data_IF_307736824996
#
_entry.id   IF_307736824996
#
_cell.length_a   1.000
_cell.length_b   1.000
_cell.length_c   1.000
_cell.angle_alpha   90.00
_cell.angle_beta   90.00
_cell.angle_gamma   90.00
#
_symmetry.space_group_name_H-M   'P 1'
#
loop_
_entity.id
_entity.type
_entity.pdbx_description
1 polymer ?
#
# COMPACT_ATOMS: atom_id res chain seq x y z
N UNK A 1 19.80 6.27 2.35
CA UNK A 1 20.94 7.03 1.84
C UNK A 1 21.95 6.87 3.10
N UNK A 2 21.62 7.38 3.77
CA UNK A 2 22.54 7.81 4.60
C UNK A 2 22.93 6.62 5.40
N UNK A 3 22.61 5.81 5.99
CA UNK A 3 22.28 4.18 6.25
C UNK A 3 23.19 3.01 4.96
N UNK A 4 23.09 3.64 3.26
CA UNK A 4 23.54 2.33 2.38
C UNK A 4 25.60 3.15 2.58
N UNK A 5 25.47 4.37 2.89
CA UNK A 5 26.94 5.37 3.54
C UNK A 5 27.93 4.68 4.35
N UNK A 6 26.71 4.28 5.49
CA UNK A 6 27.86 4.16 6.80
C UNK A 6 28.02 2.10 7.04
N UNK A 7 27.23 1.85 5.75
CA UNK A 7 27.43 0.43 5.60
C UNK A 7 29.01 0.31 4.53
N UNK A 8 29.16 0.80 3.63
CA UNK A 8 30.15 1.08 2.75
C UNK A 8 31.16 1.38 3.73
N UNK A 9 31.12 2.47 4.52
CA UNK A 9 32.46 2.43 5.30
C UNK A 9 33.33 1.49 6.57
N UNK A 10 31.74 0.31 6.96
CA UNK A 10 31.81 -0.81 7.43
C UNK A 10 32.96 -1.86 7.02
N UNK A 11 33.05 -1.81 5.50
CA UNK A 11 33.52 -2.84 4.79
C UNK A 11 35.62 -2.31 4.64
N UNK A 12 35.96 -1.63 4.82
CA UNK A 12 37.43 -0.84 4.62
C UNK A 12 38.04 -1.55 5.66
N UNK A 13 37.25 -2.07 7.08
CA UNK A 13 38.00 -2.05 8.25
C UNK A 13 38.06 -3.73 8.94
N UNK A 14 38.19 -4.63 8.23
CA UNK A 14 38.02 -5.74 8.20
C UNK A 14 39.25 -6.62 8.75
N UNK A 15 39.31 -6.36 10.10
CA UNK A 15 40.38 -7.21 10.61
C UNK A 15 39.62 -8.28 10.73
N UNK A 16 40.20 -9.73 10.67
CA UNK A 16 39.38 -11.11 11.38
C UNK A 16 39.09 -11.18 12.59
N UNK A 17 38.26 -10.22 13.10
CA UNK A 17 37.81 -10.41 14.89
C UNK A 17 36.57 -11.22 14.89
N UNK A 18 36.10 -12.37 16.06
CA UNK A 18 35.53 -12.92 16.37
C UNK A 18 33.92 -12.29 16.63
N UNK A 19 34.48 -10.92 17.04
CA UNK A 19 33.44 -9.71 17.66
C UNK A 19 32.44 -9.37 16.42
N UNK A 20 33.10 -8.94 15.04
CA UNK A 20 32.64 -8.70 13.85
C UNK A 20 31.70 -9.35 13.68
N UNK A 21 31.65 -10.84 13.83
CA UNK A 21 30.08 -11.53 13.72
C UNK A 21 28.94 -11.61 14.27
N UNK A 22 28.98 -11.05 15.81
CA UNK A 22 28.73 -11.02 16.77
C UNK A 22 27.05 -9.45 16.20
N UNK A 23 28.29 -8.98 15.71
CA UNK A 23 27.50 -7.22 15.83
C UNK A 23 26.89 -8.06 14.51
N UNK A 24 27.67 -8.17 13.31
CA UNK A 24 26.59 -8.78 12.30
C UNK A 24 25.38 -9.36 12.11
N UNK A 25 24.94 -10.36 13.38
CA UNK A 25 23.60 -10.76 13.00
C UNK A 25 23.02 -9.90 14.17
N UNK A 26 23.16 -9.28 14.82
CA UNK A 26 22.73 -7.83 15.26
C UNK A 26 22.17 -6.74 14.31
N UNK A 27 22.85 -6.55 13.26
CA UNK A 27 22.87 -5.96 11.93
C UNK A 27 21.62 -6.66 10.86
N UNK A 28 21.65 -7.75 10.70
CA UNK A 28 20.47 -8.51 9.86
C UNK A 28 19.34 -8.38 10.47
N UNK A 29 18.63 -8.89 11.93
CA UNK A 29 17.97 -8.32 12.96
C UNK A 29 17.26 -7.31 12.53
N UNK A 30 18.30 -6.29 12.22
CA UNK A 30 17.43 -4.35 12.49
C UNK A 30 17.40 -4.69 11.27
N UNK A 31 17.95 -4.93 9.86
CA UNK A 31 17.24 -4.98 8.48
C UNK A 31 15.87 -5.35 8.52
N UNK A 32 15.76 -6.76 8.74
CA UNK A 32 14.57 -7.82 8.58
C UNK A 32 13.21 -6.74 9.40
N UNK A 33 13.68 -6.25 10.41
CA UNK A 33 12.41 -5.58 11.55
C UNK A 33 12.42 -4.34 11.04
N UNK A 34 13.65 -3.59 10.82
CA UNK A 34 13.14 -2.23 10.06
C UNK A 34 12.83 -2.46 8.68
N UNK A 35 12.27 -3.37 7.76
CA UNK A 35 12.33 -3.83 6.33
C UNK A 35 10.68 -3.86 6.50
N UNK A 36 10.43 -5.09 7.50
CA UNK A 36 9.19 -5.23 7.95
C UNK A 36 8.15 -4.25 8.64
N UNK A 37 9.05 -3.68 9.44
CA UNK A 37 8.52 -2.65 10.13
C UNK A 37 7.61 -1.19 9.32
N UNK A 38 8.79 -0.82 8.73
CA UNK A 38 8.50 0.71 7.82
C UNK A 38 7.58 0.16 7.03
N UNK A 39 7.02 -0.93 6.38
CA UNK A 39 6.40 -1.56 5.60
C UNK A 39 5.07 -1.47 5.88
N UNK A 40 4.97 -2.58 7.34
CA UNK A 40 3.63 -2.20 8.20
C UNK A 40 3.31 -0.70 8.41
N UNK A 41 4.19 0.09 8.89
CA UNK A 41 3.83 1.22 9.18
C UNK A 41 3.41 2.21 8.24
N UNK A 42 4.06 2.06 7.19
CA UNK A 42 3.89 2.73 5.40
C UNK A 42 2.24 2.45 5.40
N UNK A 43 2.04 0.85 5.26
CA UNK A 43 0.46 0.66 4.81
C UNK A 43 -0.18 0.62 5.55
N UNK A 44 0.09 1.55 6.86
CA UNK A 44 -0.83 1.78 7.89
C UNK A 44 -1.39 2.97 7.38
N UNK A 45 -0.41 4.13 7.05
CA UNK A 45 -0.82 5.10 7.09
C UNK A 45 -1.78 6.12 5.94
N UNK A 46 -2.81 7.31 6.61
CA UNK A 46 -3.40 7.71 5.83
C UNK A 46 -2.88 8.61 4.08
N UNK A 47 -3.26 8.67 3.45
CA UNK A 47 -2.99 9.72 2.21
C UNK A 47 -2.33 10.95 2.36
N UNK A 48 -3.20 11.46 3.42
CA UNK A 48 -2.40 12.54 4.15
C UNK A 48 -1.21 12.95 4.68
N UNK A 49 -1.20 10.98 6.07
CA UNK A 49 -0.03 11.42 6.78
C UNK A 49 1.08 10.61 6.17
N UNK A 50 1.08 9.96 4.59
CA UNK A 50 2.05 9.42 4.09
C UNK A 50 3.32 10.44 3.75
N UNK A 51 2.53 11.63 2.93
CA UNK A 51 3.11 12.75 1.92
C UNK A 51 2.18 14.27 2.48
N UNK A 52 2.28 14.91 3.11
CA UNK A 52 1.47 16.19 3.04
C UNK A 52 1.23 17.22 2.14
N UNK A 53 2.74 16.95 1.36
CA UNK A 53 2.96 18.34 0.83
C UNK A 53 2.14 17.39 -0.98
N UNK A 54 2.53 16.47 -1.06
CA UNK A 54 1.96 15.46 -1.94
C UNK A 54 0.37 16.02 -2.18
N UNK A 55 -0.26 15.09 -0.85
CA UNK A 55 -1.76 15.23 -0.61
C UNK A 55 -2.44 16.53 -0.99
N UNK A 56 -1.76 17.57 -0.24
CA UNK A 56 -1.89 19.33 -0.52
C UNK A 56 -1.95 19.65 -1.85
N UNK A 57 -1.15 19.22 -3.02
CA UNK A 57 -1.28 19.26 -4.22
C UNK A 57 -2.41 18.58 -4.98
N UNK A 58 -2.31 17.63 -4.73
CA UNK A 58 -3.65 16.53 -5.55
C UNK A 58 -5.37 17.14 -5.24
N UNK A 59 -4.88 17.41 -3.93
CA UNK A 59 -6.45 17.71 -3.08
C UNK A 59 -6.59 19.38 -4.03
N UNK A 60 -5.40 20.02 -4.24
CA UNK A 60 -5.51 21.24 -4.77
C UNK A 60 -5.95 21.20 -6.38
N UNK A 61 -5.29 20.23 -7.43
CA UNK A 61 -5.34 19.33 -8.53
C UNK A 61 -7.04 19.26 -8.99
N UNK A 62 -7.60 18.38 -7.58
CA UNK A 62 -8.86 18.09 -7.85
C UNK A 62 -9.71 18.97 -7.54
N UNK A 63 -9.50 19.99 -6.68
CA UNK A 63 -10.75 20.81 -6.39
C UNK A 63 -10.84 22.22 -7.33
N UNK A 64 -9.90 22.34 -7.79
CA UNK A 64 -9.22 23.62 -8.92
C UNK A 64 -9.18 23.45 -10.21
N UNK A 65 -9.12 21.84 -10.73
CA UNK A 65 -8.68 22.04 -11.89
C UNK A 65 -9.79 20.99 -12.17
N UNK A 66 -9.73 19.65 -11.57
CA UNK A 66 -10.49 19.02 -12.04
C UNK A 66 -12.06 18.78 -11.78
N UNK A 67 -12.36 19.59 -10.79
CA UNK A 67 -13.92 19.83 -10.14
C UNK A 67 -14.77 20.63 -11.24
N UNK A 68 -14.40 21.91 -11.58
CA UNK A 68 -14.49 22.05 -12.57
C UNK A 68 -14.97 21.62 -14.06
N UNK A 69 -14.05 21.03 -14.60
CA UNK A 69 -14.53 20.24 -15.74
C UNK A 69 -15.22 18.91 -15.34
N UNK A 70 -15.50 18.21 -14.04
CA UNK A 70 -16.56 17.81 -13.91
C UNK A 70 -17.91 18.75 -13.61
N UNK A 71 -17.72 19.64 -13.32
CA UNK A 71 -19.00 20.33 -13.27
C UNK A 71 -19.65 21.11 -14.41
N UNK A 72 -18.70 21.10 -15.76
CA UNK A 72 -19.12 20.77 -17.05
C UNK A 72 -19.79 19.71 -17.94
N UNK A 73 -19.07 18.94 -17.17
CA UNK A 73 -19.28 17.46 -18.13
C UNK A 73 -21.03 16.94 -17.34
N UNK A 74 -20.99 17.77 -15.82
CA UNK A 74 -22.90 17.20 -15.27
C UNK A 74 -23.69 18.02 -15.90
N UNK A 75 -23.12 19.30 -16.07
CA UNK A 75 -24.09 20.13 -16.84
C UNK A 75 -24.72 19.90 -18.21
N UNK A 76 -23.91 19.33 -19.13
CA UNK A 76 -23.46 18.27 -20.03
C UNK A 76 -24.80 17.41 -20.35
N UNK A 77 -24.35 16.57 -18.89
CA UNK A 77 -25.17 15.23 -18.68
C UNK A 77 -26.65 15.84 -18.38
N UNK A 78 -26.60 16.33 -17.11
CA UNK A 78 -28.14 17.41 -16.57
C UNK A 78 -28.91 17.46 -18.03
N UNK A 79 -28.26 18.61 -18.81
CA UNK A 79 -29.31 19.13 -19.91
C UNK A 79 -29.71 17.90 -21.16
N UNK A 80 -29.15 17.02 -21.43
CA UNK A 80 -29.54 15.82 -21.96
C UNK A 80 -30.25 14.99 -21.31
N UNK A 81 -30.54 15.13 -20.20
CA UNK A 81 -31.36 14.10 -19.74
C UNK A 81 -32.15 14.65 -19.40
N UNK A 82 -32.44 15.93 -19.21
CA UNK A 82 -34.24 16.66 -19.48
C UNK A 82 -34.28 16.82 -20.67
N UNK A 83 -33.74 17.26 -22.16
CA UNK A 83 -34.16 16.95 -23.32
C UNK A 83 -35.04 15.48 -23.23
N UNK A 84 -34.46 14.47 -22.83
CA UNK A 84 -34.57 12.85 -22.88
C UNK A 84 -35.89 13.16 -22.74
N UNK A 85 -35.93 13.49 -21.07
CA UNK A 85 -37.36 13.85 -20.39
C UNK A 85 -38.67 14.12 -20.75
N UNK A 86 -38.47 15.48 -21.61
CA UNK A 86 -38.93 16.72 -22.50
C UNK A 86 -39.59 15.41 -24.02
N UNK A 87 -38.72 14.74 -24.28
CA UNK A 87 -39.32 14.03 -25.89
C UNK A 87 -39.91 12.45 -24.88
N UNK A 88 -39.62 11.98 -24.30
CA UNK A 88 -40.69 11.23 -23.37
C UNK A 88 -41.67 11.28 -23.35
N UNK A 89 -42.29 12.43 -22.77
CA UNK A 89 -43.53 12.84 -22.38
C UNK A 89 -44.14 13.67 -23.38
N UNK A 90 -43.98 13.33 -24.64
CA UNK A 90 -44.35 13.65 -26.10
C UNK A 90 -45.38 14.93 -25.88
N UNK A 91 -44.92 16.10 -25.43
CA UNK A 91 -44.93 17.57 -25.20
C UNK A 91 -45.29 18.43 -24.15
N UNK A 92 -44.87 19.49 -23.58
CA UNK A 92 -44.71 20.31 -22.25
C UNK A 92 -45.89 20.32 -21.57
N UNK A 93 -47.15 20.12 -22.89
CA UNK A 93 -48.79 20.84 -22.25
C UNK A 93 -48.99 19.37 -20.99
N UNK A 94 -48.18 17.93 -21.39
CA UNK A 94 -48.74 17.05 -20.11
C UNK A 94 -47.29 16.21 -19.15
N UNK A 95 -46.88 17.16 -19.58
CA UNK A 95 -45.68 17.60 -18.52
C UNK A 95 -46.15 17.30 -16.81
N UNK A 96 -45.95 16.42 -16.01
CA UNK A 96 -46.42 16.52 -14.50
C UNK A 96 -44.76 17.31 -13.93
N UNK A 97 -45.20 18.05 -12.62
CA UNK A 97 -44.73 18.93 -12.72
C UNK A 97 -43.79 17.81 -11.14
N UNK A 98 -44.31 16.68 -11.08
CA UNK A 98 -43.35 15.69 -10.03
C UNK A 98 -42.30 15.46 -10.77
N UNK A 99 -41.93 15.48 -12.35
CA UNK A 99 -41.14 14.59 -12.86
C UNK A 99 -40.22 15.41 -12.80
N UNK A 100 -40.77 16.82 -13.51
CA UNK A 100 -39.44 18.18 -12.92
C UNK A 100 -38.78 18.20 -11.72
N UNK A 101 -39.66 18.37 -10.50
CA UNK A 101 -38.89 18.20 -9.15
C UNK A 101 -37.60 17.13 -9.15
N UNK A 102 -38.45 15.42 -9.63
CA UNK A 102 -37.65 14.41 -9.54
C UNK A 102 -35.90 14.72 -9.82
N UNK A 103 -36.10 15.47 -11.47
CA UNK A 103 -35.10 15.39 -12.33
C UNK A 103 -33.71 16.71 -11.42
N UNK A 104 -34.80 17.65 -10.81
CA UNK A 104 -34.05 19.04 -10.06
C UNK A 104 -33.57 18.68 -9.08
N UNK A 105 -34.11 17.72 -8.10
CA UNK A 105 -33.41 16.80 -6.72
C UNK A 105 -32.33 16.22 -7.08
N UNK A 106 -32.54 15.15 -7.82
CA UNK A 106 -31.56 14.03 -8.96
C UNK A 106 -30.01 15.39 -9.10
N UNK A 107 -30.38 16.39 -9.65
CA UNK A 107 -29.16 16.68 -10.04
C UNK A 107 -28.96 17.80 -9.02
N UNK A 108 -29.35 18.04 -7.69
CA UNK A 108 -28.71 18.53 -6.86
C UNK A 108 -27.98 17.96 -5.99
N UNK A 109 -28.30 16.08 -5.86
CA UNK A 109 -27.61 15.58 -4.89
C UNK A 109 -26.50 15.24 -6.18
N UNK A 110 -26.24 14.81 -7.33
CA UNK A 110 -25.80 15.08 -8.13
C UNK A 110 -24.17 15.91 -8.13
N UNK A 111 -24.72 17.39 -7.98
CA UNK A 111 -24.05 18.58 -7.97
C UNK A 111 -23.57 18.43 -6.53
N UNK A 112 -24.06 18.06 -5.11
CA UNK A 112 -23.62 17.57 -3.71
C UNK A 112 -22.70 16.52 -3.42
N UNK A 113 -22.59 15.63 -4.43
CA UNK A 113 -21.79 14.57 -4.73
C UNK A 113 -20.53 15.46 -5.47
N UNK A 114 -20.49 15.78 -6.47
CA UNK A 114 -19.50 16.07 -7.05
C UNK A 114 -18.41 17.15 -6.15
N UNK A 115 -19.29 18.16 -5.47
CA UNK A 115 -18.93 18.79 -4.89
C UNK A 115 -17.88 18.87 -3.49
N UNK A 116 -18.22 17.31 -3.08
CA UNK A 116 -17.76 16.60 -1.73
C UNK A 116 -16.62 15.59 -2.04
N UNK A 117 -16.55 15.21 -3.70
CA UNK A 117 -16.13 14.27 -3.75
C UNK A 117 -14.49 13.97 -3.36
N UNK A 118 -14.12 14.87 -2.90
CA UNK A 118 -12.31 14.47 -2.07
C UNK A 118 -12.83 13.79 -1.13
N UNK A 119 -13.98 14.83 -0.01
CA UNK A 119 -13.61 14.44 1.12
C UNK A 119 -14.57 13.02 1.16
N UNK A 120 -15.94 12.75 0.06
CA UNK A 120 -15.92 11.24 -0.28
C UNK A 120 -15.03 10.14 -0.04
N UNK A 121 -14.14 10.17 -1.16
CA UNK A 121 -12.89 9.66 -1.70
C UNK A 121 -12.39 9.03 -0.35
N UNK A 122 -12.05 10.70 0.22
CA UNK A 122 -10.74 10.38 1.76
C UNK A 122 -11.38 9.36 2.34
N UNK A 123 -12.80 9.43 2.87
CA UNK A 123 -13.85 8.71 4.08
C UNK A 123 -13.67 7.22 3.75
N UNK A 124 -13.51 6.79 2.38
CA UNK A 124 -13.15 5.37 2.00
C UNK A 124 -11.84 5.19 2.17
N UNK A 125 -10.91 5.78 2.16
CA UNK A 125 -9.56 5.09 2.49
C UNK A 125 -9.58 5.22 4.12
N UNK A 126 -9.85 6.50 4.85
CA UNK A 126 -10.01 6.38 6.05
C UNK A 126 -10.46 5.06 6.72
N UNK A 127 -11.59 4.88 6.31
CA UNK A 127 -12.40 3.00 6.47
C UNK A 127 -11.54 2.20 6.44
N UNK A 128 -11.17 1.92 5.03
CA UNK A 128 -10.15 1.57 4.98
C UNK A 128 -8.95 0.96 5.45
N UNK A 129 -8.36 2.29 5.82
CA UNK A 129 -6.92 2.57 6.65
C UNK A 129 -7.26 2.00 8.43
N UNK A 130 -8.46 2.06 8.81
CA UNK A 130 -8.84 2.01 10.25
C UNK A 130 -9.19 -0.10 10.04
N UNK A 131 -8.89 -0.06 9.14
CA UNK A 131 -9.44 -2.08 9.14
C UNK A 131 -7.93 -2.39 9.02
N UNK A 132 -7.09 -1.96 8.42
CA UNK A 132 -5.77 -1.79 8.15
C UNK A 132 -4.64 -2.07 9.72
N UNK A 133 -5.78 -0.86 10.33
CA UNK A 133 -4.42 -0.75 11.69
C UNK A 133 -4.99 -1.73 12.84
N UNK A 134 -6.08 -1.78 12.89
CA UNK A 134 -7.06 -2.95 13.63
C UNK A 134 -6.55 -4.08 13.39
N UNK A 135 -6.15 -4.52 11.94
CA UNK A 135 -5.60 -5.74 12.00
C UNK A 135 -3.71 -5.77 12.32
N UNK A 136 -3.41 -4.77 12.44
CA UNK A 136 -1.88 -4.88 12.34
C UNK A 136 -1.54 -4.81 13.83
N UNK A 137 -2.57 -4.24 14.52
CA UNK A 137 -2.59 -4.39 16.22
C UNK A 137 -2.51 -5.59 16.39
N UNK A 138 -3.46 -7.06 16.13
CA UNK A 138 -3.47 -8.12 16.14
C UNK A 138 -2.66 -9.17 15.62
N UNK A 139 -1.72 -8.34 14.63
CA UNK A 139 -1.00 -9.32 13.90
C UNK A 139 0.70 -9.00 14.80
N UNK A 140 0.70 -7.94 15.38
CA UNK A 140 2.27 -7.20 15.96
C UNK A 140 2.33 -8.09 17.14
N UNK A 141 1.57 -8.41 17.54
CA UNK A 141 1.19 -9.50 19.23
C UNK A 141 1.90 -11.31 18.08
N UNK A 142 1.88 -11.30 17.40
CA UNK A 142 2.18 -13.08 16.88
C UNK A 142 3.51 -13.17 15.97
N UNK A 143 4.46 -11.66 16.15
CA UNK A 143 5.29 -11.96 14.89
C UNK A 143 6.63 -11.12 16.26
N UNK A 144 6.56 -11.69 17.12
CA UNK A 144 8.07 -11.47 17.74
C UNK A 144 8.81 -12.80 17.42
N UNK A 145 9.89 -12.48 16.83
CA UNK A 145 10.81 -13.37 16.99
C UNK A 145 11.80 -14.18 17.87
N UNK A 146 11.41 -14.99 17.79
CA UNK A 146 12.35 -15.65 19.58
C UNK A 146 13.94 -15.21 19.53
N UNK A 147 14.27 -14.69 21.05
CA UNK A 147 15.43 -14.61 21.25
C UNK A 147 16.27 -16.03 21.56
N UNK A 148 15.71 -16.90 21.45
CA UNK A 148 16.37 -18.14 22.08
C UNK A 148 16.76 -18.26 20.48
N UNK A 149 16.15 -18.31 19.21
CA UNK A 149 16.52 -18.73 18.05
C UNK A 149 18.10 -18.09 17.93
N UNK A 150 18.18 -17.22 17.84
CA UNK A 150 19.33 -15.90 17.90
C UNK A 150 20.73 -16.43 18.61
N UNK A 151 20.26 -16.47 19.93
CA UNK A 151 21.20 -17.39 20.65
C UNK A 151 21.82 -18.38 20.26
N UNK A 152 21.27 -19.09 19.84
CA UNK A 152 21.35 -20.82 19.28
C UNK A 152 22.43 -20.65 17.86
N UNK A 153 21.90 -19.31 17.12
CA UNK A 153 22.40 -19.15 15.54
C UNK A 153 24.28 -19.03 16.30
N UNK A 154 24.23 -17.56 17.11
CA UNK A 154 25.43 -16.89 17.30
C UNK A 154 26.41 -18.26 17.86
N UNK A 155 25.93 -19.08 19.41
CA UNK A 155 26.51 -19.91 19.95
C UNK A 155 27.23 -21.15 18.85
N UNK A 156 26.46 -21.23 17.60
CA UNK A 156 26.78 -22.21 16.86
C UNK A 156 28.06 -21.74 15.88
N UNK A 157 27.62 -20.40 15.67
CA UNK A 157 28.80 -19.87 14.88
C UNK A 157 30.35 -19.32 15.34
N UNK A 158 30.10 -19.43 16.95
CA UNK A 158 31.32 -18.98 17.51
C UNK A 158 31.98 -20.54 18.01
N UNK A 159 31.52 -21.63 17.80
CA UNK A 159 31.95 -23.05 17.76
C UNK A 159 32.58 -23.51 15.94
N UNK A 160 32.60 -22.53 15.40
CA UNK A 160 32.58 -23.35 13.88
C UNK A 160 34.46 -22.91 13.94
N UNK A 161 34.77 -23.83 13.17
CA UNK A 161 36.42 -23.58 12.53
C UNK A 161 35.71 -22.88 11.37
N UNK A 162 37.52 -21.95 11.33
CA UNK A 162 37.38 -21.06 10.65
C UNK A 162 36.79 -20.95 8.35
N UNK A 163 37.47 -22.47 8.47
CA UNK A 163 37.26 -22.97 7.19
C UNK A 163 35.87 -22.96 6.76
N UNK A 164 34.80 -23.26 7.43
CA UNK A 164 33.55 -23.30 7.25
C UNK A 164 32.41 -21.83 7.61
N UNK A 165 33.37 -21.43 8.32
CA UNK A 165 32.83 -20.15 8.71
C UNK A 165 33.17 -19.12 7.60
N UNK A 166 34.16 -19.17 6.51
CA UNK A 166 34.74 -18.57 5.49
C UNK A 166 33.70 -19.10 4.15
N UNK A 167 33.48 -20.28 4.26
CA UNK A 167 32.30 -20.91 2.87
C UNK A 167 30.96 -20.40 3.60
N UNK A 168 30.53 -19.44 4.74
CA UNK A 168 29.39 -19.16 4.96
C UNK A 168 29.39 -17.75 4.87
N UNK A 169 30.47 -16.89 5.03
CA UNK A 169 31.08 -15.59 4.81
C UNK A 169 30.71 -15.21 3.33
N UNK A 170 30.98 -15.95 2.43
CA UNK A 170 30.58 -15.60 0.88
C UNK A 170 29.91 -15.85 0.57
N UNK A 171 29.25 -17.34 1.25
CA UNK A 171 27.60 -17.47 0.49
C UNK A 171 26.54 -16.07 1.28
N UNK A 172 26.80 -15.40 2.66
CA UNK A 172 25.89 -15.12 3.34
C UNK A 172 25.94 -13.61 2.14
N UNK A 173 27.32 -12.77 1.51
CA UNK A 173 26.87 -12.09 0.70
C UNK A 173 26.14 -11.95 0.01
N UNK A 174 25.75 -13.24 -1.16
CA UNK A 174 24.96 -13.53 -1.72
C UNK A 174 23.58 -13.22 -1.73
N UNK A 175 23.13 -14.25 -0.51
CA UNK A 175 21.61 -14.04 0.34
C UNK A 175 21.87 -12.76 0.66
N UNK A 176 22.86 -11.83 1.48
CA UNK A 176 22.19 -10.19 1.40
C UNK A 176 21.87 -9.30 0.17
N UNK A 177 22.58 -10.04 -0.95
CA UNK A 177 22.43 -9.21 -2.35
C UNK A 177 20.83 -9.11 -2.53
N UNK A 178 20.43 -10.30 -2.57
CA UNK A 178 19.12 -10.75 -2.91
C UNK A 178 18.09 -10.18 -2.17
N UNK A 179 18.26 -10.09 -0.38
CA UNK A 179 17.74 -9.30 0.49
C UNK A 179 17.22 -8.26 -0.17
N UNK A 180 18.29 -7.92 -0.70
CA UNK A 180 18.28 -5.84 -0.65
C UNK A 180 17.70 -5.96 -2.03
N UNK A 181 17.73 -6.43 -3.28
CA UNK A 181 16.90 -6.98 -4.29
C UNK A 181 15.52 -6.80 -3.85
N UNK A 182 15.43 -7.54 -2.79
CA UNK A 182 13.62 -7.88 -2.48
C UNK A 182 12.99 -6.90 -1.49
N UNK A 183 13.60 -6.42 -1.06
CA UNK A 183 13.34 -4.80 -0.11
C UNK A 183 12.89 -3.90 -1.00
N UNK A 184 14.07 -3.85 -2.18
CA UNK A 184 13.75 -2.85 -3.34
C UNK A 184 12.59 -3.00 -3.84
N UNK A 185 12.09 -4.20 -4.00
CA UNK A 185 10.50 -4.57 -4.75
C UNK A 185 9.88 -4.52 -4.01
N UNK A 186 9.60 -4.60 -2.88
CA UNK A 186 8.62 -4.53 -1.87
C UNK A 186 8.02 -2.92 -1.33
N UNK A 187 9.51 -2.03 -1.40
CA UNK A 187 9.01 -1.10 -1.03
C UNK A 187 8.37 -0.63 -1.92
N UNK A 188 9.23 -0.55 -3.87
CA UNK A 188 8.39 -0.24 -4.92
C UNK A 188 6.86 -0.37 -5.03
N UNK A 189 6.29 -1.36 -4.82
CA UNK A 189 4.90 -1.79 -4.30
C UNK A 189 3.83 -1.21 -3.55
N UNK A 190 4.84 -1.15 -2.14
CA UNK A 190 4.00 -0.25 -1.15
C UNK A 190 3.67 1.44 -1.44
N UNK A 191 4.51 1.42 -2.13
CA UNK A 191 4.95 3.14 -2.67
C UNK A 191 4.26 3.27 -3.76
N UNK A 192 4.22 2.33 -4.87
CA UNK A 192 3.54 2.36 -6.22
C UNK A 192 2.00 2.73 -5.46
N UNK A 193 1.53 2.20 -5.08
CA UNK A 193 0.46 1.91 -4.46
C UNK A 193 -0.16 3.15 -4.33
N UNK A 194 0.43 4.12 -2.99
CA UNK A 194 0.32 5.58 -2.51
C UNK A 194 0.22 6.33 -3.61
N UNK A 195 0.84 5.97 -4.79
CA UNK A 195 1.19 7.26 -5.69
C UNK A 195 -0.55 6.67 -7.02
N UNK A 196 -0.43 5.33 -6.83
CA UNK A 196 -2.09 4.79 -7.39
C UNK A 196 -3.12 5.17 -6.53
N UNK A 197 -3.32 5.98 -5.41
CA UNK A 197 -4.03 5.83 -4.46
C UNK A 197 -4.36 7.44 -4.90
N UNK A 198 -3.30 8.68 -4.65
CA UNK A 198 -3.24 10.32 -5.02
C UNK A 198 -3.85 10.08 -6.68
N UNK A 199 -3.63 9.43 -7.49
CA UNK A 199 -3.71 9.11 -9.16
C UNK A 199 -5.54 9.19 -9.05
N UNK A 200 -5.88 8.52 -8.52
CA UNK A 200 -7.40 7.56 -8.70
C UNK A 200 -7.90 9.01 -7.92
N UNK A 201 -7.56 9.63 -6.35
CA UNK A 201 -8.24 10.47 -5.40
C UNK A 201 -8.39 11.91 -6.80
N UNK A 202 -7.81 12.29 -7.46
CA UNK A 202 -7.31 13.45 -8.04
C UNK A 202 -8.31 13.28 -9.30
N UNK A 203 -8.18 12.50 -9.57
CA UNK A 203 -9.28 12.44 -10.84
C UNK A 203 -10.88 11.87 -10.63
N UNK A 204 -11.28 12.10 -9.18
CA UNK A 204 -12.33 11.23 -8.86
C UNK A 204 -13.32 12.36 -8.79
N UNK A 205 -13.84 13.62 -9.24
CA UNK A 205 -15.12 14.40 -9.29
C UNK A 205 -15.51 14.29 -11.05
N UNK A 206 -14.86 13.54 -11.80
CA UNK A 206 -14.61 12.88 -13.41
C UNK A 206 -16.04 11.83 -13.48
N UNK A 207 -15.36 10.98 -13.10
CA UNK A 207 -16.42 9.81 -12.66
C UNK A 207 -17.83 10.23 -11.66
N UNK A 208 -17.50 10.67 -10.26
CA UNK A 208 -19.05 11.17 -10.09
C UNK A 208 -19.85 12.26 -10.64
N UNK A 209 -19.67 13.03 -11.72
CA UNK A 209 -20.34 13.31 -12.39
C UNK A 209 -20.97 12.25 -13.54
N UNK A 210 -20.75 11.57 -13.55
CA UNK A 210 -21.51 10.46 -14.30
C UNK A 210 -22.43 9.62 -13.54
N UNK A 211 -22.72 9.79 -12.02
CA UNK A 211 -24.10 9.55 -11.48
C UNK A 211 -25.70 10.20 -11.70
N UNK A 212 -25.35 11.27 -12.26
CA UNK A 212 -26.18 12.17 -12.67
C UNK A 212 -27.33 11.41 -13.14
N UNK A 213 -26.43 10.31 -14.38
CA UNK A 213 -27.40 9.71 -15.57
C UNK A 213 -27.51 8.35 -15.81
N UNK A 214 -28.45 7.78 -15.74
CA UNK A 214 -28.42 5.78 -15.28
C UNK A 214 -27.48 5.20 -16.88
N UNK A 215 -27.54 6.28 -18.00
CA UNK A 215 -26.84 5.32 -18.78
C UNK A 215 -25.11 5.63 -18.83
N UNK A 216 -25.66 6.67 -18.34
CA UNK A 216 -23.61 7.14 -17.90
C UNK A 216 -22.80 6.45 -16.46
N UNK A 217 -24.10 6.08 -15.76
CA UNK A 217 -23.40 6.10 -14.34
C UNK A 217 -22.74 4.57 -13.84
N UNK A 218 -22.46 3.85 -14.87
CA UNK A 218 -21.54 2.53 -15.05
C UNK A 218 -20.26 2.93 -15.23
N UNK A 219 -19.78 4.31 -15.30
CA UNK A 219 -18.34 4.93 -15.26
C UNK A 219 -18.48 5.25 -13.29
N UNK A 220 -19.20 6.06 -13.19
CA UNK A 220 -18.95 6.00 -11.83
C UNK A 220 -18.71 4.92 -10.68
N UNK A 221 -20.10 3.69 -11.10
CA UNK A 221 -19.83 3.10 -10.51
C UNK A 221 -18.71 1.81 -10.76
N UNK A 222 -18.15 1.57 -11.29
CA UNK A 222 -16.71 0.96 -11.67
C UNK A 222 -15.45 1.83 -11.15
N UNK A 223 -16.01 3.19 -11.17
CA UNK A 223 -14.81 3.97 -10.19
C UNK A 223 -15.11 3.68 -8.72
N UNK A 224 -15.82 3.68 -8.09
CA UNK A 224 -16.43 3.45 -6.98
C UNK A 224 -15.81 1.88 -6.77
N UNK A 225 -16.03 0.67 -7.44
CA UNK A 225 -15.33 -0.52 -7.24
C UNK A 225 -14.00 -0.29 -6.84
N UNK A 226 -13.33 0.29 -7.86
CA UNK A 226 -12.03 0.45 -8.10
C UNK A 226 -11.61 0.79 -7.09
N UNK A 227 -11.74 2.05 -6.84
CA UNK A 227 -11.56 2.94 -4.98
C UNK A 227 -11.73 2.03 -4.21
N UNK A 228 -12.75 1.05 -3.81
CA UNK A 228 -12.75 0.28 -2.77
C UNK A 228 -11.74 -0.82 -3.21
N UNK A 229 -11.69 -1.34 -4.04
CA UNK A 229 -10.34 -2.58 -3.92
C UNK A 229 -9.31 -1.78 -3.80
N UNK A 230 -8.75 -0.76 -4.21
CA UNK A 230 -7.35 0.04 -3.62
C UNK A 230 -6.99 0.71 -2.45
N UNK A 231 -8.88 0.65 -1.97
CA UNK A 231 -8.75 1.20 -0.51
C UNK A 231 -8.59 -0.42 0.35
N UNK A 232 -9.03 -1.58 0.22
CA UNK A 232 -8.89 -3.12 1.06
C UNK A 232 -7.51 -3.84 0.08
N UNK A 233 -6.58 -2.92 -1.01
CA UNK A 233 -5.50 -3.42 -1.11
C UNK A 233 -4.40 -3.43 0.02
N UNK A 234 -4.81 -2.43 0.83
CA UNK A 234 -3.53 -2.30 2.05
C UNK A 234 -3.71 -3.63 2.60
N UNK A 235 -5.47 -3.67 2.79
CA UNK A 235 -5.58 -4.61 4.40
C UNK A 235 -5.03 -6.18 3.57
N UNK A 236 -5.13 -6.14 2.20
CA UNK A 236 -4.41 -8.01 1.89
C UNK A 236 -2.84 -7.66 1.70
N UNK A 237 -2.21 -6.60 1.84
CA UNK A 237 -0.74 -6.21 2.10
C UNK A 237 -0.43 -6.55 3.48
N UNK A 238 -1.44 -6.38 4.41
CA UNK A 238 -1.60 -6.40 5.79
C UNK A 238 -1.47 -8.16 6.11
N UNK A 239 -2.33 -9.10 5.56
CA UNK A 239 -2.34 -10.12 5.78
C UNK A 239 -0.92 -10.88 4.51
N UNK A 240 -1.00 -10.57 3.78
CA UNK A 240 0.47 -11.24 3.32
C UNK A 240 1.43 -11.34 4.35
N UNK A 241 1.94 -10.12 4.63
CA UNK A 241 3.04 -9.69 5.75
C UNK A 241 2.26 -10.52 6.76
N UNK A 242 1.56 -10.92 7.56
CA UNK A 242 0.91 -11.17 8.51
C UNK A 242 1.31 -13.17 8.34
N UNK A 243 0.99 -13.94 7.22
CA UNK A 243 1.49 -14.73 6.64
C UNK A 243 2.70 -15.22 6.56
N UNK A 244 3.64 -14.18 5.77
CA UNK A 244 5.47 -14.42 5.89
C UNK A 244 5.56 -13.93 7.39
N UNK A 245 5.38 -13.31 8.32
CA UNK A 245 5.41 -13.22 9.85
C UNK A 245 5.67 -14.72 10.16
N UNK A 246 4.24 -15.43 10.13
CA UNK A 246 4.24 -16.80 10.63
C UNK A 246 5.17 -17.97 9.89
N UNK A 247 5.25 -17.61 8.68
CA UNK A 247 5.83 -18.49 7.58
C UNK A 247 7.65 -18.38 8.48
N UNK A 248 8.18 -17.16 8.44
CA UNK A 248 9.47 -16.98 8.96
C UNK A 248 9.89 -17.77 10.41
N UNK A 249 8.32 -18.03 11.00
CA UNK A 249 8.94 -18.85 12.57
C UNK A 249 8.80 -19.54 12.60
N UNK A 250 8.29 -20.73 11.46
CA UNK A 250 8.43 -22.13 11.16
C UNK A 250 9.65 -22.24 10.60
N UNK A 251 10.41 -21.76 10.24
CA UNK A 251 12.05 -21.79 9.88
C UNK A 251 13.23 -21.87 11.32
N UNK A 252 13.20 -23.57 11.32
CA UNK A 252 13.89 -23.67 12.62
C UNK A 252 15.55 -23.66 12.36
N UNK A 253 16.07 -22.60 12.90
CA UNK A 253 17.46 -22.67 12.74
C UNK A 253 18.45 -23.15 13.10
N UNK A 254 18.57 -24.74 12.37
CA UNK A 254 19.53 -25.74 13.02
C UNK A 254 20.81 -25.57 12.51
N UNK A 255 22.22 -26.58 12.94
CA UNK A 255 23.34 -26.33 12.21
C UNK A 255 23.72 -26.01 11.15
N UNK A 256 22.49 -26.30 10.37
CA UNK A 256 22.52 -25.54 9.17
C UNK A 256 21.66 -24.21 8.68
N UNK A 257 22.61 -23.13 9.38
CA UNK A 257 22.23 -22.34 9.08
C UNK A 257 22.11 -21.44 7.78
N UNK A 258 23.08 -22.47 6.98
CA UNK A 258 23.30 -21.48 5.27
C UNK A 258 21.41 -21.67 4.91
N UNK A 259 21.43 -23.17 5.15
CA UNK A 259 20.04 -24.09 4.33
C UNK A 259 18.71 -22.87 5.25
N UNK A 260 18.86 -22.64 6.17
CA UNK A 260 17.61 -21.42 6.99
C UNK A 260 17.92 -20.40 6.57
N UNK A 261 18.96 -19.69 6.13
CA UNK A 261 18.65 -18.35 5.33
C UNK A 261 18.36 -18.78 3.89
N UNK A 262 18.52 -19.49 3.40
CA UNK A 262 17.61 -19.56 1.93
C UNK A 262 16.47 -20.02 2.04
N UNK A 263 15.87 -20.82 2.93
CA UNK A 263 14.62 -21.06 3.59
C UNK A 263 13.86 -19.77 3.43
N UNK A 264 14.39 -18.55 4.23
CA UNK A 264 13.73 -17.08 4.82
C UNK A 264 13.65 -16.61 3.20
N UNK A 265 14.99 -16.75 2.80
CA UNK A 265 15.07 -16.10 1.54
C UNK A 265 13.76 -16.07 0.69
N UNK A 266 13.90 -17.33 0.29
CA UNK A 266 12.37 -18.46 -0.16
C UNK A 266 11.31 -18.00 -0.38
N UNK A 267 10.80 -17.43 1.41
CA UNK A 267 9.64 -17.56 2.20
C UNK A 267 9.87 -15.40 1.80
N UNK A 268 10.62 -14.76 1.82
CA UNK A 268 10.55 -13.21 1.63
C UNK A 268 10.35 -13.41 -0.08
N UNK A 269 10.74 -14.09 -1.43
CA UNK A 269 10.41 -14.44 -2.53
C UNK A 269 8.86 -14.42 -2.39
N UNK A 270 8.51 -15.01 -2.00
CA UNK A 270 6.84 -15.48 -1.85
C UNK A 270 6.07 -14.46 -1.95
N UNK A 271 6.29 -13.86 -1.13
CA UNK A 271 5.92 -12.71 -0.10
C UNK A 271 6.02 -11.34 -1.39
N UNK A 272 7.26 -10.97 -2.44
CA UNK A 272 7.51 -10.01 -3.25
C UNK A 272 6.54 -10.48 -4.19
N UNK A 273 6.24 -11.67 -4.58
CA UNK A 273 5.63 -12.19 -5.49
C UNK A 273 3.93 -12.25 -5.16
N UNK A 274 3.53 -12.20 -4.28
CA UNK A 274 2.33 -11.85 -4.07
C UNK A 274 1.59 -11.10 -3.17
N UNK A 275 2.66 -10.07 -3.62
CA UNK A 275 2.51 -8.42 -3.18
C UNK A 275 1.70 -7.72 -4.52
#
# INVERSE_FOLDING_TARGET
LIEILEFTHFFEHITFDKTVYSERGKHMKKYIRVVVAVELVTVAQTPDQFQPTVYNLIRNLSENVILPIAGIILTFIACYELIQLVIAHNNLANFETWIFFKWVFKTFIAVTLITNTFNITMAVFDVAQHVVSQSGSLIAGSTAVDGSTLATMQSTLEAMDVGPLFGIFLQSFAVKFLFEILSILIWAIVYGRMIEIYLTISLAPIPFATFGNREQSMIGQNYLRSLFALGFQGFLIMVCVAIYAALVQTVSFSSDIMGSLWNVLGITLLLAFTL
#
